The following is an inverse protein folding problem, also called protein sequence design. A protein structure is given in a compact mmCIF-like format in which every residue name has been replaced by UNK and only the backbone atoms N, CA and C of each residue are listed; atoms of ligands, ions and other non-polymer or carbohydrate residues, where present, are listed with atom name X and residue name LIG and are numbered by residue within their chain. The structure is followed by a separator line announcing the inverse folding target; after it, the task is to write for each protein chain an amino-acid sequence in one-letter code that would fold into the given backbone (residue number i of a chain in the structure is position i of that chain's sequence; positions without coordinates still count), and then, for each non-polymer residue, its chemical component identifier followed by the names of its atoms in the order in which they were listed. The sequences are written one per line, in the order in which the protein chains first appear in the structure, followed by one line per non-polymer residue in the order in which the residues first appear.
data_IF_223757470841
#
_entry.id   IF_223757470841
#
_cell.length_a   1.000
_cell.length_b   1.000
_cell.length_c   1.000
_cell.angle_alpha   90.00
_cell.angle_beta   90.00
_cell.angle_gamma   90.00
#
_symmetry.space_group_name_H-M   'P 1'
#
loop_
_entity.id
_entity.type
_entity.pdbx_description
1 polymer ?
#
# COMPACT_ATOMS: atom_id res chain seq x y z
N UNK A 1 46.69 -4.54 18.65
CA UNK A 1 45.37 -4.76 17.74
C UNK A 1 44.45 -3.89 17.24
N UNK A 2 44.16 -3.35 15.98
CA UNK A 2 43.25 -2.96 15.36
C UNK A 2 41.97 -2.91 15.82
N UNK A 3 40.95 -2.62 16.48
CA UNK A 3 39.79 -3.04 16.04
C UNK A 3 39.61 -2.44 14.52
N UNK A 4 39.59 -3.26 13.47
CA UNK A 4 38.71 -3.11 12.61
C UNK A 4 36.87 -3.11 12.29
N UNK A 5 36.35 -1.24 12.43
CA UNK A 5 35.18 -1.51 12.68
C UNK A 5 34.75 -1.17 11.42
N UNK A 6 33.72 -2.04 10.94
CA UNK A 6 32.84 -2.47 9.51
C UNK A 6 31.58 -1.28 10.06
N UNK A 7 31.87 -0.12 9.30
CA UNK A 7 30.42 0.86 8.96
C UNK A 7 29.33 0.44 8.07
N UNK A 8 27.91 0.54 8.70
CA UNK A 8 27.62 -0.31 7.36
C UNK A 8 26.36 1.44 7.23
N UNK A 9 25.98 2.38 6.28
CA UNK A 9 25.27 3.12 5.56
C UNK A 9 23.79 2.47 5.43
N UNK A 10 22.79 2.76 6.00
CA UNK A 10 21.82 2.63 5.65
C UNK A 10 21.62 3.36 4.06
N UNK A 11 21.14 3.06 2.67
CA UNK A 11 21.49 4.02 1.78
C UNK A 11 19.73 3.95 1.30
N UNK A 12 18.11 2.66 1.38
CA UNK A 12 17.85 2.33 1.21
C UNK A 12 16.81 1.30 1.92
N UNK A 13 15.56 1.57 2.36
CA UNK A 13 15.08 0.37 2.98
C UNK A 13 13.26 0.20 1.80
N UNK A 14 13.43 -0.92 1.18
CA UNK A 14 11.47 -1.20 0.29
C UNK A 14 11.23 -2.77 1.18
N UNK A 15 9.96 -1.79 0.91
CA UNK A 15 8.70 -2.67 1.55
C UNK A 15 8.08 -3.09 0.30
N UNK A 16 7.50 -4.08 0.04
CA UNK A 16 7.14 -4.98 -1.10
C UNK A 16 5.70 -4.96 -0.23
N UNK A 17 4.40 -4.27 -1.13
CA UNK A 17 3.12 -4.11 -0.62
C UNK A 17 2.71 -4.91 -1.78
N UNK A 18 2.02 -6.26 -1.13
CA UNK A 18 0.85 -6.95 -1.89
C UNK A 18 -0.48 -5.95 -2.52
N UNK A 19 -0.62 -5.06 -3.86
CA UNK A 19 -1.89 -4.46 -3.91
C UNK A 19 -3.43 -4.85 -3.97
N UNK A 20 -3.91 -6.14 -3.85
CA UNK A 20 -5.17 -6.85 -3.28
C UNK A 20 -5.18 -6.80 -1.59
N UNK A 21 -4.07 -6.92 -1.00
CA UNK A 21 -4.18 -7.29 0.21
C UNK A 21 -4.16 -5.72 1.19
N UNK A 22 -3.35 -4.91 0.68
CA UNK A 22 -2.33 -4.04 1.43
C UNK A 22 -1.36 -4.48 2.28
N UNK A 23 -1.19 -6.18 2.16
CA UNK A 23 -0.08 -6.44 3.23
C UNK A 23 1.00 -6.44 2.38
N UNK A 24 2.16 -6.57 3.62
CA UNK A 24 3.54 -6.96 3.15
C UNK A 24 4.05 -8.18 2.99
N UNK A 25 4.63 -8.03 1.40
CA UNK A 25 4.82 -9.56 1.20
C UNK A 25 5.95 -10.06 1.72
N UNK A 26 5.93 -11.27 2.42
CA UNK A 26 7.19 -11.47 3.71
C UNK A 26 7.79 -12.57 2.90
N UNK A 27 7.03 -13.42 2.48
CA UNK A 27 7.70 -15.39 2.50
C UNK A 27 7.92 -15.27 1.04
N UNK A 28 8.65 -14.81 0.07
CA UNK A 28 8.88 -15.27 -1.31
C UNK A 28 10.40 -14.71 -1.75
N UNK A 29 10.80 -15.68 -2.77
CA UNK A 29 12.13 -15.39 -3.58
C UNK A 29 11.78 -13.98 -4.24
N UNK A 30 12.81 -12.74 -4.03
CA UNK A 30 12.97 -11.30 -4.49
C UNK A 30 14.12 -10.76 -5.17
N UNK A 31 13.99 -10.99 -6.53
CA UNK A 31 15.11 -10.18 -6.97
C UNK A 31 14.82 -8.78 -7.36
N UNK A 32 16.18 -8.28 -7.33
CA UNK A 32 16.08 -6.78 -7.43
C UNK A 32 17.37 -6.65 -8.42
N UNK A 33 16.93 -5.58 -9.23
CA UNK A 33 17.97 -4.91 -10.34
C UNK A 33 17.87 -3.05 -9.71
N UNK A 34 18.91 -2.85 -9.70
CA UNK A 34 19.11 -1.28 -9.62
C UNK A 34 20.33 -0.90 -10.76
N UNK A 35 19.26 -0.10 -11.62
CA UNK A 35 20.08 0.22 -12.48
C UNK A 35 20.02 -0.50 -13.74
N UNK A 36 19.32 -1.79 -13.74
CA UNK A 36 19.51 -3.30 -14.50
C UNK A 36 20.63 -3.74 -13.94
N UNK A 37 21.44 -3.58 -13.17
CA UNK A 37 22.17 -4.39 -12.20
C UNK A 37 21.62 -5.11 -11.13
N UNK A 38 21.89 -6.28 -11.30
CA UNK A 38 21.55 -7.42 -10.08
C UNK A 38 22.43 -7.17 -8.69
N UNK A 39 21.34 -6.93 -7.76
CA UNK A 39 22.06 -6.51 -6.48
C UNK A 39 21.28 -7.28 -5.23
N UNK A 40 21.71 -7.47 -4.36
CA UNK A 40 21.18 -8.53 -3.32
C UNK A 40 20.97 -7.62 -1.70
N UNK A 41 20.20 -6.99 -1.58
CA UNK A 41 19.59 -6.44 -0.10
C UNK A 41 19.74 -7.29 1.14
N UNK A 42 19.96 -6.74 1.88
CA UNK A 42 19.94 -7.17 3.26
C UNK A 42 18.12 -7.94 3.47
N UNK A 43 17.79 -8.90 3.79
CA UNK A 43 16.47 -9.41 4.23
C UNK A 43 16.38 -9.24 6.06
N UNK A 44 15.43 -8.14 5.85
CA UNK A 44 15.37 -8.36 7.63
C UNK A 44 13.64 -8.38 7.74
N UNK A 45 13.21 -9.26 9.24
CA UNK A 45 11.62 -9.47 9.32
C UNK A 45 11.25 -8.84 9.21
N UNK A 46 9.59 -9.26 8.59
CA UNK A 46 8.50 -8.47 7.90
C UNK A 46 9.00 -8.21 6.82
N UNK A 47 9.63 -8.57 5.43
CA UNK A 47 9.19 -8.07 4.28
C UNK A 47 10.52 -6.59 3.71
N UNK A 48 10.80 -6.29 4.95
CA UNK A 48 11.87 -5.03 4.44
C UNK A 48 12.70 -5.85 4.07
N UNK A 49 13.80 -5.01 2.85
CA UNK A 49 14.78 -5.29 2.57
C UNK A 49 15.75 -4.34 2.40
N UNK A 50 16.57 -4.27 2.64
CA UNK A 50 17.39 -3.01 3.27
C UNK A 50 18.81 -2.98 2.44
N UNK A 51 19.24 -1.86 1.61
CA UNK A 51 20.28 -1.63 0.96
C UNK A 51 21.28 -0.51 1.46
N UNK A 52 22.82 -1.56 1.76
CA UNK A 52 23.53 -0.76 2.43
C UNK A 52 25.04 -0.88 1.73
N UNK A 53 25.48 0.53 1.71
CA UNK A 53 26.44 1.63 1.17
C UNK A 53 26.66 1.06 -0.28
N UNK A 54 25.08 1.59 -0.79
CA UNK A 54 24.64 1.23 -2.36
C UNK A 54 24.74 2.99 -2.72
N UNK A 55 24.97 3.83 -2.16
CA UNK A 55 25.05 4.65 -2.05
C UNK A 55 23.68 5.87 -2.07
N UNK A 56 23.32 6.72 -2.12
CA UNK A 56 21.86 7.69 -2.07
C UNK A 56 22.14 8.43 -3.28
N UNK A 57 21.58 7.52 -4.75
CA UNK A 57 22.17 8.16 -6.06
C UNK A 57 20.58 7.78 -6.58
N UNK A 58 19.82 8.55 -7.03
CA UNK A 58 18.84 8.13 -7.93
C UNK A 58 19.03 7.27 -8.68
N UNK A 59 18.17 6.33 -8.83
CA UNK A 59 17.76 5.49 -9.69
C UNK A 59 16.50 4.86 -10.40
N UNK A 60 16.44 3.31 -11.22
CA UNK A 60 15.55 3.00 -11.23
C UNK A 60 15.76 1.03 -10.64
N UNK A 61 14.49 1.26 -10.35
CA UNK A 61 14.63 -0.44 -8.66
C UNK A 61 13.65 -1.30 -9.64
N UNK A 62 14.14 -2.41 -10.42
CA UNK A 62 13.07 -3.66 -10.82
C UNK A 62 12.86 -4.63 -9.55
N UNK A 63 12.04 -5.17 -9.75
CA UNK A 63 11.71 -6.00 -8.29
C UNK A 63 10.52 -7.03 -9.26
N UNK A 64 11.47 -8.46 -9.11
CA UNK A 64 10.48 -9.39 -9.58
C UNK A 64 10.67 -10.41 -8.53
N UNK A 65 8.96 -10.70 -7.94
CA UNK A 65 8.22 -11.80 -7.35
C UNK A 65 7.88 -12.98 -8.13
N UNK A 66 7.80 -14.03 -7.45
CA UNK A 66 6.84 -15.31 -7.87
C UNK A 66 5.55 -14.58 -7.76
N UNK A 67 4.48 -14.97 -8.24
CA UNK A 67 3.00 -14.84 -8.69
C UNK A 67 2.90 -13.23 -8.79
N UNK A 68 3.72 -12.37 -8.70
CA UNK A 68 3.67 -11.09 -9.04
C UNK A 68 4.20 -10.61 -10.23
N UNK A 69 3.59 -9.78 -11.06
CA UNK A 69 3.79 -9.28 -12.44
C UNK A 69 5.38 -8.50 -11.89
N UNK A 70 6.56 -7.97 -12.77
CA UNK A 70 7.69 -7.37 -12.48
C UNK A 70 7.37 -6.11 -12.17
N UNK A 71 7.59 -5.30 -11.03
CA UNK A 71 7.25 -3.98 -10.85
C UNK A 71 8.50 -3.17 -11.13
N UNK A 72 8.92 -1.84 -11.32
CA UNK A 72 9.43 -1.17 -12.03
C UNK A 72 9.09 0.33 -10.92
N UNK A 73 10.01 0.66 -10.37
CA UNK A 73 9.82 2.20 -9.09
C UNK A 73 11.19 2.88 -9.63
N UNK A 74 11.35 3.95 -10.55
CA UNK A 74 12.39 5.09 -9.77
C UNK A 74 12.31 5.62 -8.52
N UNK A 75 13.33 5.67 -7.87
CA UNK A 75 13.89 5.97 -6.63
C UNK A 75 14.24 7.06 -6.78
N UNK A 76 13.59 8.52 -6.22
CA UNK A 76 14.56 9.52 -5.94
C UNK A 76 14.31 10.05 -4.69
N UNK A 77 15.81 9.95 -4.20
CA UNK A 77 15.94 10.81 -2.97
C UNK A 77 15.82 11.82 -2.29
N UNK A 78 15.09 12.72 -3.03
CA UNK A 78 14.57 13.84 -2.66
C UNK A 78 12.97 13.91 -1.95
N UNK A 79 12.51 12.89 -2.41
CA UNK A 79 11.32 12.28 -2.38
C UNK A 79 11.13 11.20 -0.68
N UNK A 80 12.44 10.99 -0.56
CA UNK A 80 12.73 10.18 1.03
C UNK A 80 12.99 10.74 2.28
N UNK A 81 12.44 10.06 3.43
CA UNK A 81 13.08 10.92 4.81
C UNK A 81 14.66 10.85 4.55
N UNK A 82 15.11 11.47 5.37
CA UNK A 82 17.00 11.78 5.30
C UNK A 82 17.13 10.52 6.14
N UNK A 83 16.47 10.70 7.45
CA UNK A 83 16.98 9.61 8.08
C UNK A 83 16.67 7.60 7.79
N UNK A 84 15.40 7.77 7.55
CA UNK A 84 14.77 6.42 6.80
C UNK A 84 14.36 6.32 5.69
N UNK A 85 15.09 6.27 4.63
CA UNK A 85 14.54 6.67 3.64
C UNK A 85 14.07 5.26 2.94
N UNK A 86 12.28 5.22 3.36
CA UNK A 86 11.94 3.95 2.90
C UNK A 86 10.92 4.14 1.50
N UNK A 87 11.00 3.11 0.71
CA UNK A 87 10.19 3.23 -0.70
C UNK A 87 9.31 1.90 -0.58
N UNK A 88 8.06 2.02 -1.04
CA UNK A 88 7.06 1.29 -0.80
C UNK A 88 7.06 0.73 -2.49
N UNK A 89 6.51 -0.49 -2.64
CA UNK A 89 7.08 -1.01 -3.72
C UNK A 89 5.76 -1.98 -4.25
N UNK A 90 4.39 -1.67 -4.60
CA UNK A 90 3.46 -2.26 -5.13
C UNK A 90 3.18 -2.90 -6.37
N UNK A 91 2.91 -4.58 -5.50
CA UNK A 91 2.74 -5.37 -6.37
C UNK A 91 2.10 -6.04 -7.14
N UNK A 92 1.40 -5.91 -7.98
CA UNK A 92 0.26 -6.57 -9.08
C UNK A 92 0.31 -8.01 -9.55
N UNK A 93 -0.39 -9.22 -8.45
CA UNK A 93 -0.42 -10.04 -8.55
C UNK A 93 -0.80 -10.40 -10.16
N UNK A 94 -0.17 -11.70 -10.25
CA UNK A 94 -0.01 -12.21 -12.08
C UNK A 94 -1.65 -12.96 -12.16
N UNK A 95 -2.04 -13.04 -13.63
CA UNK A 95 -3.42 -13.42 -13.39
C UNK A 95 -3.96 -15.01 -12.93
N UNK A 96 -2.51 -15.64 -13.36
CA UNK A 96 -2.63 -16.80 -13.21
C UNK A 96 -1.48 -17.34 -11.67
N UNK A 97 -2.07 -16.97 -10.03
CA UNK A 97 -1.12 -17.42 -9.33
C UNK A 97 -1.37 -18.37 -9.07
N UNK A 98 -0.32 -19.02 -8.69
CA UNK A 98 0.46 -20.51 -8.15
C UNK A 98 -0.88 -21.37 -7.10
N UNK A 99 -1.40 -20.40 -6.05
CA UNK A 99 -2.43 -20.85 -5.45
C UNK A 99 -3.87 -21.45 -5.81
N UNK A 100 -3.96 -20.91 -6.77
CA UNK A 100 -5.47 -20.96 -7.66
C UNK A 100 -6.65 -20.44 -7.35
N UNK A 101 -6.03 -19.16 -6.69
CA UNK A 101 -6.82 -18.17 -5.89
C UNK A 101 -7.45 -17.12 -7.31
N UNK A 102 -8.53 -16.86 -7.42
CA UNK A 102 -9.12 -16.21 -8.41
C UNK A 102 -8.53 -14.47 -7.86
N UNK A 103 -8.33 -13.73 -9.14
CA UNK A 103 -7.77 -12.20 -9.34
C UNK A 103 -9.02 -12.00 -10.39
N UNK A 104 -10.13 -11.24 -9.64
CA UNK A 104 -10.47 -10.23 -10.16
C UNK A 104 -9.86 -8.68 -10.71
N UNK A 105 -10.40 -8.18 -12.09
CA UNK A 105 -9.73 -7.14 -12.43
C UNK A 105 -11.16 -6.20 -12.76
N UNK A 106 -10.77 -5.01 -12.40
CA UNK A 106 -11.55 -3.71 -12.75
C UNK A 106 -10.01 -2.74 -13.72
N UNK A 107 -10.34 -2.61 -14.93
CA UNK A 107 -9.79 -2.35 -15.93
C UNK A 107 -10.62 -1.24 -17.29
N UNK A 108 -9.59 0.01 -17.78
CA UNK A 108 -10.26 0.97 -18.36
C UNK A 108 -9.37 1.88 -18.85
N UNK A 109 -10.06 2.94 -19.07
CA UNK A 109 -9.69 4.48 -19.46
C UNK A 109 -10.46 5.52 -18.89
N UNK A 110 -9.66 6.67 -18.29
CA UNK A 110 -10.40 7.40 -17.72
C UNK A 110 -9.35 9.11 -18.13
N UNK A 111 -9.68 9.87 -18.77
CA UNK A 111 -8.53 11.08 -19.21
C UNK A 111 -8.30 11.98 -17.88
N UNK A 112 -6.74 11.70 -17.33
CA UNK A 112 -6.44 12.82 -16.41
C UNK A 112 -6.83 11.94 -15.17
N UNK A 113 -6.69 10.69 -15.31
CA UNK A 113 -6.70 9.80 -14.15
C UNK A 113 -5.52 9.94 -13.48
N UNK A 114 -5.05 10.12 -12.53
CA UNK A 114 -4.19 10.53 -11.59
C UNK A 114 -3.51 8.87 -10.54
N UNK A 115 -4.65 8.67 -9.86
CA UNK A 115 -4.50 7.75 -9.08
C UNK A 115 -5.62 6.82 -8.72
N UNK A 116 -5.74 5.81 -8.15
CA UNK A 116 -6.82 4.71 -8.33
C UNK A 116 -6.73 3.79 -6.83
N UNK A 117 -7.76 3.80 -5.93
CA UNK A 117 -7.59 2.78 -4.07
C UNK A 117 -8.75 2.42 -4.16
N UNK A 118 -8.54 1.20 -3.72
CA UNK A 118 -10.62 1.06 -3.00
C UNK A 118 -10.29 0.15 -1.44
N UNK A 119 -11.32 0.57 -0.84
CA UNK A 119 -11.51 -0.27 0.61
C UNK A 119 -12.70 -0.97 0.29
N UNK A 120 -12.87 -2.75 0.72
CA UNK A 120 -14.30 -3.30 0.75
C UNK A 120 -14.99 -3.12 1.44
N UNK A 121 -16.05 -3.16 1.12
CA UNK A 121 -17.07 -2.87 2.22
C UNK A 121 -17.67 -3.75 2.40
N UNK A 122 -18.24 -3.51 4.09
CA UNK A 122 -18.81 -5.00 4.70
C UNK A 122 -17.57 -5.89 5.45
N UNK A 123 -16.59 -5.76 5.79
CA UNK A 123 -15.49 -6.42 5.97
C UNK A 123 -14.74 -5.23 6.86
N UNK A 124 -14.96 -4.64 8.10
CA UNK A 124 -13.90 -3.73 8.68
C UNK A 124 -12.61 -4.64 9.40
N UNK A 125 -11.84 -3.97 9.38
CA UNK A 125 -10.46 -4.65 10.02
C UNK A 125 -10.38 -4.22 11.65
N UNK A 126 -10.69 -3.21 12.03
CA UNK A 126 -10.53 -2.35 12.91
C UNK A 126 -11.50 -1.21 12.95
N UNK A 127 -12.23 -0.49 14.04
CA UNK A 127 -12.19 0.97 14.18
C UNK A 127 -11.65 1.60 14.90
N UNK A 128 -11.82 3.01 14.74
CA UNK A 128 -11.27 4.35 15.34
C UNK A 128 -12.17 4.14 17.10
N UNK A 129 -11.99 4.63 17.70
CA UNK A 129 -11.95 4.64 19.14
C UNK A 129 -11.84 6.09 19.32
N UNK A 130 -10.94 6.83 19.07
CA UNK A 130 -10.36 8.22 19.34
C UNK A 130 -8.91 8.66 18.80
N UNK A 131 -8.89 10.11 18.17
CA UNK A 131 -7.32 10.60 17.54
C UNK A 131 -7.39 11.34 18.49
N UNK A 132 -6.03 11.79 19.10
CA UNK A 132 -5.35 12.98 19.49
C UNK A 132 -4.43 13.63 18.02
N UNK A 133 -5.23 14.71 17.25
CA UNK A 133 -4.95 15.17 15.97
C UNK A 133 -3.17 15.91 16.43
N UNK A 134 -3.06 16.54 17.49
CA UNK A 134 -1.73 17.15 17.74
C UNK A 134 -0.44 16.30 17.64
N UNK A 135 -0.87 14.86 18.24
CA UNK A 135 0.03 14.01 18.63
C UNK A 135 0.05 13.02 17.23
N UNK A 136 -0.98 13.52 16.30
CA UNK A 136 -1.34 12.38 15.49
C UNK A 136 -1.37 10.96 15.59
N UNK A 137 -2.23 10.59 16.92
CA UNK A 137 -1.99 9.63 17.83
C UNK A 137 -3.53 8.80 17.29
N UNK A 138 -3.90 7.83 16.78
CA UNK A 138 -5.21 6.97 16.79
C UNK A 138 -5.29 5.70 17.71
N UNK A 139 -6.17 5.90 18.66
CA UNK A 139 -6.61 4.41 19.24
C UNK A 139 -7.59 3.95 18.30
N UNK A 140 -8.03 2.54 18.64
CA UNK A 140 -8.17 1.41 17.75
C UNK A 140 -9.13 0.72 19.13
N UNK A 141 -10.19 0.17 18.37
CA UNK A 141 -10.70 -0.67 19.41
C UNK A 141 -10.26 -2.02 18.69
N UNK A 142 -10.22 -3.23 19.50
CA UNK A 142 -9.34 -4.35 19.41
C UNK A 142 -9.38 -4.54 17.81
N UNK A 143 -8.63 -5.02 17.33
CA UNK A 143 -8.71 -5.41 15.83
C UNK A 143 -9.23 -6.62 15.57
N UNK A 144 -9.98 -7.46 15.18
CA UNK A 144 -10.33 -8.98 14.51
C UNK A 144 -8.95 -9.39 13.31
N UNK A 145 -7.87 -9.57 13.66
CA UNK A 145 -7.24 -10.56 12.97
C UNK A 145 -5.77 -10.23 13.40
N UNK A 146 -4.70 -10.07 12.47
CA UNK A 146 -3.35 -9.91 12.26
C UNK A 146 -3.24 -8.42 12.96
N UNK A 147 -2.28 -8.15 13.45
CA UNK A 147 -2.40 -6.48 13.88
C UNK A 147 -1.99 -5.84 12.86
N UNK A 148 -2.16 -4.58 12.95
CA UNK A 148 -2.21 -3.61 12.29
C UNK A 148 -0.36 -3.38 11.75
N UNK A 149 -0.12 -2.99 10.59
CA UNK A 149 0.87 -2.43 10.40
C UNK A 149 1.48 -1.24 9.70
N UNK A 150 2.64 -0.68 9.39
CA UNK A 150 3.25 0.35 9.24
C UNK A 150 3.19 0.70 7.41
N UNK A 151 1.89 0.79 7.11
CA UNK A 151 1.13 0.94 5.72
C UNK A 151 0.18 1.88 6.17
N UNK A 152 -0.60 1.95 4.62
CA UNK A 152 -1.75 2.71 4.57
C UNK A 152 -2.96 2.15 4.60
N UNK A 153 -3.69 2.95 4.85
CA UNK A 153 -5.37 2.75 5.45
C UNK A 153 -6.51 3.26 5.20
N UNK A 154 -7.63 3.17 4.88
CA UNK A 154 -8.77 3.90 4.71
C UNK A 154 -9.65 4.07 6.05
N UNK A 155 -9.96 5.22 6.04
CA UNK A 155 -10.84 5.40 7.11
C UNK A 155 -12.32 5.66 6.38
N UNK A 156 -13.17 4.92 6.50
CA UNK A 156 -14.56 5.34 6.12
C UNK A 156 -15.91 6.32 6.36
N UNK A 157 -16.13 7.07 6.10
CA UNK A 157 -16.95 8.05 6.25
C UNK A 157 -18.05 7.61 5.56
N UNK A 158 -18.82 6.95 6.80
CA UNK A 158 -20.42 6.14 6.12
C UNK A 158 -21.61 7.35 5.81
N UNK A 159 -21.40 8.45 6.18
CA UNK A 159 -22.87 9.59 6.23
C UNK A 159 -22.41 9.44 4.22
N UNK A 160 -21.00 9.81 3.92
CA UNK A 160 -20.38 10.46 2.73
C UNK A 160 -20.66 9.24 1.54
N UNK A 161 -20.11 8.07 2.02
CA UNK A 161 -19.82 7.02 1.29
C UNK A 161 -18.62 6.80 0.55
N UNK A 162 -17.73 8.00 1.60
CA UNK A 162 -16.11 8.22 1.10
C UNK A 162 -15.21 7.43 1.95
N UNK A 163 -13.86 7.53 1.49
CA UNK A 163 -12.94 7.22 2.58
C UNK A 163 -11.50 8.19 2.54
N UNK A 164 -11.18 8.24 3.67
CA UNK A 164 -10.16 8.90 3.56
C UNK A 164 -8.18 8.34 3.83
N UNK A 165 -7.72 8.08 3.08
CA UNK A 165 -6.31 7.67 3.16
C UNK A 165 -5.41 7.96 4.34
N UNK A 166 -5.12 7.60 5.42
CA UNK A 166 -3.92 7.95 5.64
C UNK A 166 -2.49 6.64 6.17
N UNK A 167 -1.60 6.95 6.39
CA UNK A 167 -0.38 6.41 7.13
C UNK A 167 -0.16 5.75 7.52
N UNK A 168 0.08 5.02 8.46
CA UNK A 168 0.74 4.79 9.51
C UNK A 168 2.60 4.70 9.72
N UNK A 169 2.87 5.86 10.27
CA UNK A 169 4.47 6.34 10.73
C UNK A 169 4.63 5.23 11.66
N UNK A 170 4.16 4.94 13.23
CA UNK A 170 4.49 4.21 13.48
C UNK A 170 3.15 2.82 14.56
N UNK A 171 3.46 1.40 14.33
CA UNK A 171 2.44 1.42 15.36
C UNK A 171 3.11 1.23 16.70
N UNK A 172 2.15 1.95 17.52
CA UNK A 172 3.06 2.13 19.22
C UNK A 172 2.69 1.11 19.95
N UNK A 173 1.01 0.57 19.66
CA UNK A 173 0.88 -0.44 20.65
C UNK A 173 -0.74 -1.30 19.85
N UNK A 174 -1.32 -2.73 19.68
CA UNK A 174 -1.62 -3.10 18.60
C UNK A 174 -3.01 -2.55 18.69
N UNK A 175 -3.58 -1.69 19.68
CA UNK A 175 -4.43 -0.60 19.78
C UNK A 175 -4.18 0.91 19.36
N UNK A 176 -3.24 1.33 19.08
CA UNK A 176 -2.21 3.09 19.35
C UNK A 176 -1.58 2.89 17.69
N UNK A 177 -2.08 3.44 16.89
CA UNK A 177 -1.16 4.14 15.75
C UNK A 177 -0.85 5.57 16.19
N UNK A 178 0.54 5.80 15.67
CA UNK A 178 0.76 6.92 15.32
C UNK A 178 1.06 7.36 13.32
N UNK A 179 0.35 8.05 12.99
CA UNK A 179 -0.01 8.36 11.82
C UNK A 179 1.36 9.23 11.34
N UNK A 180 1.35 9.56 9.94
CA UNK A 180 2.29 10.40 9.20
C UNK A 180 2.13 11.89 9.32
N UNK A 181 0.48 11.80 9.10
CA UNK A 181 -0.08 13.24 8.83
C UNK A 181 -1.11 12.89 9.51
N UNK A 182 -1.89 13.81 10.51
CA UNK A 182 -3.25 13.79 10.82
C UNK A 182 -4.29 13.77 9.76
N UNK A 183 -5.04 13.04 10.08
CA UNK A 183 -6.58 13.19 9.48
C UNK A 183 -7.07 14.41 8.76
N UNK A 184 -7.98 14.59 7.91
CA UNK A 184 -7.97 16.09 7.19
C UNK A 184 -9.59 16.44 7.32
N UNK A 185 -10.43 15.45 7.78
CA UNK A 185 -12.01 14.97 7.60
C UNK A 185 -11.94 14.50 9.67
N UNK A 186 -13.50 15.08 10.06
CA UNK A 186 -14.17 14.37 11.18
C UNK A 186 -14.56 13.47 10.96
N UNK A 187 -14.33 12.62 11.73
CA UNK A 187 -14.75 11.25 11.62
C UNK A 187 -15.94 11.04 13.04
N UNK A 188 -17.07 9.70 12.97
CA UNK A 188 -17.56 9.11 14.03
C UNK A 188 -16.71 8.42 14.94
N UNK A 189 -16.81 8.04 16.08
CA UNK A 189 -16.46 6.98 16.80
C UNK A 189 -17.00 5.41 16.16
N UNK A 190 -16.16 4.96 16.53
CA UNK A 190 -15.98 3.19 15.57
C UNK A 190 -16.28 3.19 13.91
N UNK A 191 -15.61 4.43 13.54
CA UNK A 191 -15.68 4.68 11.79
C UNK A 191 -14.76 3.03 11.60
N UNK A 192 -15.41 2.73 10.48
CA UNK A 192 -14.50 1.61 10.27
C UNK A 192 -12.89 1.65 9.90
N UNK A 193 -12.00 1.05 9.90
CA UNK A 193 -10.72 1.42 9.19
C UNK A 193 -10.63 -0.38 8.29
N UNK A 194 -10.12 0.11 7.13
CA UNK A 194 -10.06 -0.89 5.91
C UNK A 194 -8.57 -1.07 5.73
N UNK A 195 -8.22 -1.72 5.18
CA UNK A 195 -6.80 -1.99 4.19
C UNK A 195 -7.15 -1.29 3.06
N UNK A 196 -6.52 -0.95 1.88
CA UNK A 196 -6.62 -0.36 0.66
C UNK A 196 -5.70 -1.45 -0.17
N UNK A 197 -7.27 -1.75 -1.21
CA UNK A 197 -6.15 -2.33 -2.50
C UNK A 197 -5.77 -1.05 -3.18
N UNK A 198 -4.49 -1.27 -3.80
CA UNK A 198 -3.79 -0.28 -4.87
C UNK A 198 -4.00 -0.78 -6.14
N UNK A 199 -4.33 0.27 -6.86
CA UNK A 199 -4.43 -0.04 -8.74
C UNK A 199 -3.52 0.90 -8.97
N UNK A 200 -3.02 0.20 -10.45
CA UNK A 200 -2.26 0.92 -11.05
C UNK A 200 -2.92 2.59 -12.41
N UNK A 201 -2.09 2.67 -12.21
CA UNK A 201 -3.00 4.31 -13.57
C UNK A 201 -1.20 4.26 -14.48
N UNK A 202 -1.37 4.70 -15.68
CA UNK A 202 -0.32 4.97 -16.48
C UNK A 202 -0.61 6.67 -16.96
N UNK A 203 0.21 7.37 -17.86
CA UNK A 203 0.29 8.42 -18.03
C UNK A 203 -1.41 9.00 -19.24
N UNK A 204 -1.66 8.15 -19.97
CA UNK A 204 -2.45 8.20 -20.57
C UNK A 204 -3.48 7.76 -19.49
N UNK A 205 -4.00 7.46 -18.24
CA UNK A 205 -5.18 7.57 -17.87
C UNK A 205 -6.12 5.86 -17.82
N UNK A 206 -4.93 4.88 -18.38
CA UNK A 206 -5.68 3.63 -18.62
C UNK A 206 -5.10 3.64 -16.71
N UNK A 207 -5.87 2.29 -16.17
CA UNK A 207 -6.42 2.23 -14.74
C UNK A 207 -6.11 0.25 -15.32
N UNK A 208 -5.81 -0.25 -14.17
CA UNK A 208 -5.96 -1.67 -13.66
C UNK A 208 -6.22 -1.90 -12.08
N UNK A 209 -7.21 -2.57 -11.46
CA UNK A 209 -7.41 -2.48 -9.88
C UNK A 209 -7.65 -4.08 -10.40
N UNK A 210 -6.80 -4.75 -9.27
CA UNK A 210 -7.19 -6.30 -9.01
C UNK A 210 -7.75 -6.22 -7.33
N UNK A 211 -8.39 -7.33 -7.85
CA UNK A 211 -9.06 -7.82 -6.10
C UNK A 211 -8.95 -9.81 -6.13
N UNK A 212 -8.50 -9.80 -4.56
CA UNK A 212 -8.95 -11.73 -5.09
C UNK A 212 -10.49 -11.73 -4.49
N UNK A 213 -10.76 -13.16 -5.31
CA UNK A 213 -11.46 -13.34 -5.05
C UNK A 213 -12.05 -14.90 -3.71
N UNK A 214 -12.56 -14.20 -2.97
CA UNK A 214 -12.67 -15.21 -1.76
C UNK A 214 -14.09 -15.78 -1.52
N UNK A 215 -14.33 -16.08 -2.34
CA UNK A 215 -16.16 -16.26 -2.78
C UNK A 215 -17.00 -15.45 -1.86
N UNK A 216 -16.24 -14.21 -0.95
CA UNK A 216 -17.82 -14.10 -0.35
C UNK A 216 -17.71 -12.38 -0.96
N UNK A 217 -18.97 -11.19 -0.65
CA UNK A 217 -19.17 -9.92 -0.90
C UNK A 217 -17.98 -9.60 -1.59
N UNK A 218 -17.71 -9.11 -2.48
CA UNK A 218 -16.88 -8.15 -3.25
C UNK A 218 -17.16 -6.76 -4.11
N UNK A 219 -18.19 -5.99 -3.48
CA UNK A 219 -18.55 -5.00 -3.18
C UNK A 219 -17.08 -3.58 -2.65
N UNK A 220 -16.32 -3.11 -3.35
CA UNK A 220 -15.16 -1.99 -3.00
C UNK A 220 -15.93 -0.35 -3.34
N UNK A 221 -15.55 -0.01 -2.43
CA UNK A 221 -15.97 1.77 -2.51
C UNK A 221 -14.24 2.10 -3.05
N UNK A 222 -14.34 2.29 -4.07
CA UNK A 222 -12.97 3.00 -5.33
C UNK A 222 -13.09 4.40 -4.94
N UNK A 223 -12.08 5.32 -4.73
CA UNK A 223 -11.73 6.32 -4.95
C UNK A 223 -10.65 6.60 -5.88
N UNK A 224 -11.05 7.32 -6.60
CA UNK A 224 -9.72 7.67 -7.73
C UNK A 224 -9.87 9.33 -7.98
N UNK A 225 -8.66 9.77 -8.67
CA UNK A 225 -8.24 11.06 -8.43
C UNK A 225 -8.25 11.20 -9.79
N UNK A 226 -8.88 12.30 -10.59
CA UNK A 226 -8.94 13.16 -11.75
C UNK A 226 -8.80 14.19 -11.96
N UNK A 227 -7.73 15.02 -12.04
CA UNK A 227 -7.05 16.29 -12.20
C UNK A 227 -7.26 16.99 -11.12
N UNK A 228 -6.38 16.37 -9.60
CA UNK A 228 -6.37 16.68 -8.51
C UNK A 228 -7.90 16.16 -7.41
N UNK A 229 -8.67 16.24 -7.85
CA UNK A 229 -10.04 15.27 -7.27
C UNK A 229 -10.65 14.42 -7.17
N UNK A 230 -10.92 14.24 -5.41
CA UNK A 230 -10.92 12.46 -5.41
C UNK A 230 -12.44 12.28 -6.10
N UNK A 231 -12.75 11.31 -6.54
CA UNK A 231 -14.13 10.49 -6.92
C UNK A 231 -14.09 9.42 -5.56
N UNK A 232 -15.67 9.43 -5.91
CA UNK A 232 -15.72 7.73 -5.12
C UNK A 232 -16.89 7.08 -5.81
N UNK A 233 -16.89 5.80 -5.94
CA UNK A 233 -18.25 4.72 -6.49
C UNK A 233 -17.76 3.95 -6.08
N UNK A 234 -19.06 3.15 -5.55
CA UNK A 234 -19.16 1.48 -5.11
C UNK A 234 -19.13 0.87 -6.68
N UNK A 235 -18.52 -0.24 -6.69
CA UNK A 235 -18.31 -1.08 -7.26
C UNK A 235 -18.43 -2.29 -6.72
N UNK A 236 -18.89 -3.53 -7.86
CA UNK A 236 -19.21 -5.12 -7.76
C UNK A 236 -18.37 -5.49 -8.40
N UNK A 237 -17.61 -5.93 -8.13
CA UNK A 237 -16.40 -7.18 -9.01
C UNK A 237 -17.34 -7.97 -9.76
N UNK A 238 -18.79 -8.57 -9.09
CA UNK A 238 -19.13 -9.86 -9.62
C UNK A 238 -19.84 -9.32 -11.26
N UNK A 239 -20.07 -7.86 -11.30
CA UNK A 239 -20.33 -7.21 -12.79
C UNK A 239 -19.55 -7.30 -13.26
N UNK A 240 -19.87 -7.74 -14.92
CA UNK A 240 -18.85 -7.39 -15.96
C UNK A 240 -19.15 -6.11 -16.51
N UNK A 241 -19.45 -5.14 -16.04
CA UNK A 241 -19.40 -3.88 -16.93
C UNK A 241 -19.70 -2.67 -15.97
N UNK A 242 -18.52 -2.55 -14.80
CA UNK A 242 -18.35 -1.89 -14.53
C UNK A 242 -17.27 -0.91 -15.06
N UNK A 243 -17.53 0.44 -15.30
CA UNK A 243 -16.65 1.04 -15.77
C UNK A 243 -16.73 2.50 -14.63
N UNK A 244 -15.75 2.81 -14.36
CA UNK A 244 -15.50 4.23 -13.58
C UNK A 244 -15.94 5.61 -14.15
N UNK A 245 -16.84 6.63 -13.94
CA UNK A 245 -17.42 7.33 -14.42
C UNK A 245 -17.33 8.71 -13.77
#
# INVERSE_FOLDING_TARGET
MEKNEIRYTLDLLVRLIDTTTGMIVTERDVHFRRNGKKVQPVQRGNGNYVFLNTGREDCDLDVEVFDFEAAHTEIRYEELDNFLPIKDVFLIPSENTAKGEAVLSLTGHLSGLEAIEAVRLGRSYCSVKSFDARKRIMNLFKANGPGMEETRYGLIHADSMTFEAFDVEKVVSPVSLKLREPLQEEFRENAPIMRIVHGRTDAQGNYLLRVRDDGTNLKYLVRYVVSGKPQFQVVDFHQPEVQLK
#
